data_IF_764044207635
#
_entry.id   IF_764044207635
#
_cell.length_a   1.000
_cell.length_b   1.000
_cell.length_c   1.000
_cell.angle_alpha   90.00
_cell.angle_beta   90.00
_cell.angle_gamma   90.00
#
_symmetry.space_group_name_H-M   'P 1'
#
loop_
_entity.id
_entity.type
_entity.pdbx_description
1 polymer ?
#
# COMPACT_ATOMS: atom_id res chain seq x y z
N UNK A 1 -2.63 19.67 -0.55
CA UNK A 1 -2.75 19.19 -1.70
C UNK A 1 -3.25 18.05 -2.64
N UNK A 2 -3.80 17.09 -3.73
CA UNK A 2 -4.45 16.49 -3.74
C UNK A 2 -3.84 14.94 -3.47
N UNK A 3 -2.70 14.67 -3.30
CA UNK A 3 -2.25 13.32 -3.28
C UNK A 3 -2.30 12.80 -1.78
N UNK A 4 -2.62 14.18 -0.78
CA UNK A 4 -2.90 14.19 0.71
C UNK A 4 -4.44 13.28 0.78
N UNK A 5 -5.19 13.47 0.03
CA UNK A 5 -6.26 13.71 -0.17
C UNK A 5 -6.95 12.06 -0.40
N UNK A 6 -5.61 11.81 -0.79
CA UNK A 6 -5.87 9.95 -1.86
C UNK A 6 -5.44 9.00 -0.67
N UNK A 7 -4.64 9.72 0.60
CA UNK A 7 -3.87 8.64 1.29
C UNK A 7 -3.88 9.28 2.58
N UNK A 8 -4.37 8.62 3.32
CA UNK A 8 -4.32 8.67 4.99
C UNK A 8 -2.93 8.22 5.66
N UNK A 9 -2.70 8.76 6.41
CA UNK A 9 -1.54 8.85 6.83
C UNK A 9 -1.68 8.47 9.00
N UNK A 10 -1.51 7.37 9.79
CA UNK A 10 -1.80 7.10 11.10
C UNK A 10 -0.24 7.29 11.28
N UNK A 11 0.09 8.58 11.73
CA UNK A 11 1.71 8.80 12.06
C UNK A 11 1.62 9.56 13.89
N UNK A 12 2.54 8.55 14.34
CA UNK A 12 2.99 9.00 15.86
C UNK A 12 3.84 10.27 15.83
N UNK A 13 4.61 10.31 15.19
CA UNK A 13 5.81 11.62 15.21
C UNK A 13 6.08 11.84 13.42
N UNK A 14 5.98 13.14 12.79
CA UNK A 14 6.24 13.77 11.62
C UNK A 14 7.66 13.57 11.23
N UNK A 15 8.29 13.70 11.99
CA UNK A 15 9.83 13.88 11.90
C UNK A 15 10.81 12.56 12.41
N UNK A 16 10.23 11.40 11.94
CA UNK A 16 10.65 10.34 12.28
C UNK A 16 12.10 9.54 11.37
N UNK A 17 12.48 9.27 11.49
CA UNK A 17 13.59 8.90 10.35
C UNK A 17 13.19 7.27 10.04
N UNK A 18 13.28 6.55 9.09
CA UNK A 18 12.72 5.85 8.45
C UNK A 18 13.92 4.67 7.78
N UNK A 19 14.41 3.48 8.21
CA UNK A 19 15.26 2.97 8.12
C UNK A 19 14.87 1.47 6.95
N UNK A 20 13.75 1.51 7.83
CA UNK A 20 12.96 -0.41 7.46
C UNK A 20 11.57 0.19 7.29
N UNK A 21 11.35 -0.15 6.19
CA UNK A 21 9.27 -0.08 5.92
C UNK A 21 8.98 -1.73 5.46
N UNK A 22 7.74 -1.41 6.04
CA UNK A 22 7.28 -2.90 5.45
C UNK A 22 5.47 -2.28 4.47
N UNK A 23 5.54 -3.22 3.35
CA UNK A 23 4.91 -2.95 2.43
C UNK A 23 3.51 -4.35 2.18
N UNK A 24 2.39 -4.08 2.71
CA UNK A 24 1.99 -5.13 2.09
C UNK A 24 0.23 -3.99 0.86
N UNK A 25 0.21 -4.99 -0.39
CA UNK A 25 -0.78 -4.65 -1.38
C UNK A 25 -2.16 -5.14 -0.46
N UNK A 26 -3.06 -4.37 -1.26
CA UNK A 26 -4.45 -4.18 -0.76
C UNK A 26 -4.61 -4.14 0.29
N UNK A 27 -5.28 -5.15 1.13
CA UNK A 27 -5.43 -4.84 2.75
C UNK A 27 -5.05 -5.27 3.88
N UNK A 28 -3.42 -4.74 3.94
CA UNK A 28 -2.87 -5.47 4.74
C UNK A 28 -2.99 -5.51 6.26
N UNK A 29 -4.57 -5.35 7.02
CA UNK A 29 -4.69 -5.31 7.96
C UNK A 29 -3.89 -6.40 8.93
N UNK A 30 -4.54 -7.67 8.54
CA UNK A 30 -3.70 -8.73 9.35
C UNK A 30 -2.15 -9.14 9.57
N UNK A 31 -1.50 -8.59 8.73
CA UNK A 31 -0.07 -8.29 8.29
C UNK A 31 0.85 -7.58 9.55
N UNK A 32 -0.07 -6.37 10.36
CA UNK A 32 0.38 -5.54 10.72
C UNK A 32 1.23 -5.98 12.11
N UNK A 33 1.02 -7.61 12.79
CA UNK A 33 1.59 -8.33 13.63
C UNK A 33 2.89 -8.25 13.47
N UNK A 34 3.13 -8.61 12.21
CA UNK A 34 4.23 -9.52 11.62
C UNK A 34 5.50 -8.17 11.18
N UNK A 35 4.59 -7.15 10.87
CA UNK A 35 5.42 -5.77 10.26
C UNK A 35 6.36 -5.27 11.69
N UNK A 36 5.38 -5.24 12.71
CA UNK A 36 5.84 -5.12 14.03
C UNK A 36 7.12 -5.98 14.53
N UNK A 37 6.49 -7.32 14.54
CA UNK A 37 7.84 -8.31 14.42
C UNK A 37 9.08 -8.17 14.02
N UNK A 38 9.01 -7.57 12.54
CA UNK A 38 10.36 -7.59 11.66
C UNK A 38 10.60 -6.30 11.80
N UNK A 39 10.42 -5.46 12.67
CA UNK A 39 10.98 -4.20 13.35
C UNK A 39 10.74 -3.20 12.32
N UNK A 40 9.56 -3.16 11.63
CA UNK A 40 9.12 -1.71 10.74
C UNK A 40 9.02 -0.94 10.99
N UNK A 41 9.10 0.62 11.05
CA UNK A 41 9.11 1.76 11.62
C UNK A 41 7.82 2.32 10.76
N UNK A 42 7.63 2.05 9.58
CA UNK A 42 6.38 2.14 8.64
C UNK A 42 5.84 1.42 7.99
N UNK A 43 4.26 1.58 7.84
CA UNK A 43 3.47 0.09 7.22
C UNK A 43 2.82 0.71 6.28
N UNK A 44 2.87 0.54 4.89
CA UNK A 44 2.42 1.12 3.56
C UNK A 44 1.78 0.09 3.33
N UNK A 45 0.59 0.59 3.33
CA UNK A 45 -0.73 -0.90 2.43
C UNK A 45 -2.07 -0.37 2.19
N UNK A 46 -3.49 -0.39 2.31
CA UNK A 46 -4.51 0.07 2.01
C UNK A 46 -5.88 -0.97 2.91
N UNK A 47 -7.07 0.06 2.94
CA UNK A 47 -7.73 -0.20 3.57
C UNK A 47 -7.95 -0.70 5.11
N UNK A 48 -7.12 0.55 5.56
CA UNK A 48 -7.23 0.49 7.00
C UNK A 48 -8.15 1.31 7.46
N UNK A 49 -9.55 0.60 8.96
CA UNK A 49 -9.91 1.15 9.33
C UNK A 49 -9.47 2.19 10.70
N UNK A 50 -10.14 3.23 10.81
CA UNK A 50 -10.09 3.79 11.91
C UNK A 50 -9.16 3.23 13.34
N UNK A 51 -10.04 2.57 14.21
CA UNK A 51 -9.66 1.48 15.54
C UNK A 51 -8.15 1.35 14.91
N UNK A 52 -7.73 0.12 13.72
CA UNK A 52 -6.88 -0.63 13.74
C UNK A 52 -5.55 0.15 13.08
N UNK A 53 -5.67 1.74 12.78
CA UNK A 53 -4.93 2.74 12.66
C UNK A 53 -4.23 3.38 14.15
N UNK A 54 -5.09 3.15 14.65
CA UNK A 54 -5.26 4.06 15.96
C UNK A 54 -4.38 2.87 16.77
N UNK A 55 -4.75 1.65 16.62
CA UNK A 55 -3.99 0.64 17.61
C UNK A 55 -2.25 0.29 16.80
N UNK A 56 -2.22 0.11 15.87
CA UNK A 56 -1.11 0.08 14.94
C UNK A 56 -0.18 1.33 15.32
N UNK A 57 -0.98 2.64 15.45
CA UNK A 57 0.65 3.94 15.68
C UNK A 57 0.68 3.56 17.14
N UNK A 58 -0.60 3.21 18.44
CA UNK A 58 -0.52 3.34 19.38
C UNK A 58 0.91 1.96 20.38
N UNK A 59 1.11 1.29 19.15
CA UNK A 59 1.74 -0.06 18.80
C UNK A 59 3.56 0.15 18.34
N UNK A 60 3.50 1.75 18.00
CA UNK A 60 4.72 2.12 17.47
C UNK A 60 4.62 2.34 15.56
N UNK A 61 3.50 1.62 15.47
CA UNK A 61 3.75 1.35 13.68
C UNK A 61 3.23 2.76 13.00
N UNK A 62 3.46 3.82 12.57
CA UNK A 62 2.78 4.71 11.92
C UNK A 62 2.54 3.85 10.33
N UNK A 63 1.02 4.11 9.82
CA UNK A 63 0.30 3.94 8.86
C UNK A 63 0.60 4.40 7.80
N UNK A 64 0.56 4.23 6.59
CA UNK A 64 0.48 4.97 5.31
C UNK A 64 -0.43 4.17 4.43
N UNK A 65 -2.19 4.66 4.53
CA UNK A 65 -2.89 4.08 3.76
C UNK A 65 -2.87 5.03 2.10
N UNK A 66 -2.33 4.07 1.43
CA UNK A 66 -2.38 4.20 -0.08
C UNK A 66 -3.43 3.83 -1.02
N UNK A 67 -4.98 3.17 -0.16
CA UNK A 67 -5.74 3.00 -0.69
C UNK A 67 -5.26 1.49 -1.31
N UNK A 68 -6.91 0.46 -1.45
CA UNK A 68 -6.31 -0.92 -2.13
C UNK A 68 -5.64 -0.73 -3.82
N UNK A 69 -6.16 -0.48 -4.67
CA UNK A 69 -6.11 0.22 -5.99
C UNK A 69 -4.90 0.89 -6.18
N UNK A 70 -4.55 1.68 -5.18
CA UNK A 70 -3.16 2.13 -5.51
C UNK A 70 -2.21 1.19 -5.24
N UNK A 71 -2.31 0.72 -4.09
CA UNK A 71 -1.39 -0.81 -3.81
C UNK A 71 -1.07 -1.72 -4.82
N UNK A 72 -2.14 -2.03 -5.37
CA UNK A 72 -2.39 -2.96 -6.28
C UNK A 72 -1.90 -3.20 -8.11
N UNK A 73 -2.84 -2.03 -8.62
CA UNK A 73 -2.76 -1.69 -9.88
C UNK A 73 -1.60 -1.53 -10.90
N UNK A 74 -0.66 -1.77 -9.74
CA UNK A 74 1.08 -1.51 -10.73
C UNK A 74 1.23 -3.22 -11.15
N UNK A 75 0.53 -4.29 -10.35
CA UNK A 75 0.96 -5.16 -10.90
C UNK A 75 0.29 -5.69 -12.46
N UNK A 76 -0.26 -4.86 -12.89
CA UNK A 76 -0.20 -5.35 -14.16
C UNK A 76 0.20 -5.22 -15.38
N UNK A 77 1.41 -4.33 -15.33
CA UNK A 77 2.35 -3.89 -15.60
C UNK A 77 3.62 -4.47 -15.81
N UNK A 78 3.66 -5.04 -14.46
CA UNK A 78 4.90 -5.99 -14.32
C UNK A 78 4.64 -7.16 -14.49
N UNK A 79 3.67 -7.53 -14.43
CA UNK A 79 2.81 -8.58 -15.21
C UNK A 79 2.50 -9.20 -16.53
N UNK A 80 2.54 -8.09 -17.38
CA UNK A 80 2.60 -8.11 -18.34
C UNK A 80 3.93 -7.82 -18.91
N UNK A 81 5.04 -7.69 -18.67
CA UNK A 81 6.45 -7.18 -19.08
C UNK A 81 6.90 -9.27 -18.59
N UNK A 82 6.70 -9.46 -17.14
CA UNK A 82 7.31 -10.89 -17.21
C UNK A 82 6.54 -12.16 -18.31
N UNK A 83 5.21 -11.68 -18.27
CA UNK A 83 4.75 -12.55 -19.59
C UNK A 83 5.09 -12.36 -21.44
N UNK A 84 5.21 -11.12 -21.43
CA UNK A 84 5.75 -10.99 -22.63
C UNK A 84 7.15 -11.18 -22.92
N UNK A 85 7.94 -11.52 -21.82
CA UNK A 85 9.40 -11.86 -22.16
C UNK A 85 9.46 -13.65 -22.10
N UNK A 86 8.54 -13.78 -21.56
CA UNK A 86 8.19 -15.49 -21.82
C UNK A 86 7.40 -16.14 -22.10
N UNK A 87 6.78 -15.65 -22.93
CA UNK A 87 5.53 -15.85 -24.17
C UNK A 87 5.76 -14.98 -25.25
N UNK A 88 6.96 -14.80 -25.80
CA UNK A 88 6.55 -13.90 -26.71
C UNK A 88 5.85 -13.78 -28.08
N UNK A 89 5.63 -14.75 -28.35
CA UNK A 89 4.30 -14.59 -29.45
C UNK A 89 2.74 -14.63 -28.86
N UNK A 90 2.56 -14.16 -27.71
CA UNK A 90 1.20 -13.81 -27.02
C UNK A 90 1.26 -12.23 -27.09
N UNK A 91 -0.15 -11.99 -27.76
CA UNK A 91 -0.56 -10.59 -27.62
C UNK A 91 -1.40 -10.03 -26.34
N UNK A 92 -0.59 -9.57 -25.28
CA UNK A 92 -0.84 -9.04 -23.88
C UNK A 92 -1.68 -8.15 -24.21
N UNK A 93 -2.50 -7.44 -23.73
CA UNK A 93 -3.18 -5.81 -23.47
C UNK A 93 -3.40 -5.95 -22.08
N UNK A 94 -3.11 -4.61 -21.27
CA UNK A 94 -3.66 -3.98 -19.84
C UNK A 94 -4.91 -3.57 -20.22
N UNK A 95 -6.11 -4.27 -19.31
CA UNK A 95 -7.27 -3.51 -19.20
C UNK A 95 -6.91 -1.96 -18.71
N UNK A 96 -7.82 -1.10 -19.13
CA UNK A 96 -7.69 0.06 -18.54
C UNK A 96 -8.84 0.54 -17.46
N UNK A 97 -7.87 0.75 -16.46
CA UNK A 97 -9.01 0.44 -14.80
C UNK A 97 -8.20 2.27 -13.89
N UNK A 98 -9.85 2.49 -13.74
CA UNK A 98 -9.86 3.29 -12.68
C UNK A 98 -9.95 3.08 -11.47
N UNK A 99 -9.60 4.42 -10.79
CA UNK A 99 -9.94 4.21 -9.29
C UNK A 99 -11.16 4.12 -9.13
N UNK A 100 -11.95 3.12 -8.18
CA UNK A 100 -13.46 2.94 -8.04
C UNK A 100 -13.84 4.19 -7.13
N UNK A 101 -12.97 5.01 -6.83
CA UNK A 101 -13.54 5.92 -6.01
C UNK A 101 -12.71 7.62 -6.75
N UNK A 102 -13.71 8.90 -5.94
CA UNK A 102 -13.26 9.78 -6.68
C UNK A 102 -13.30 10.73 -5.32
N UNK A 103 -12.16 11.66 -4.96
CA UNK A 103 -12.28 12.20 -3.78
C UNK A 103 -13.00 14.20 -4.42
N UNK A 104 -13.74 13.92 -3.64
CA UNK A 104 -14.38 15.26 -3.75
C UNK A 104 -13.99 16.55 -3.05
#
# INVERSE_FOLDING_TARGET
>A
YPLRRQRQMCIRDRDCLVQKAAVCTGSGKSMIPDALAKGAQVYVTGDIDHHTGIDAVASGLPIIDAGHYGTEYIFMKAMRKILEEKYPSLQITCAKVKSPYMIL
#
